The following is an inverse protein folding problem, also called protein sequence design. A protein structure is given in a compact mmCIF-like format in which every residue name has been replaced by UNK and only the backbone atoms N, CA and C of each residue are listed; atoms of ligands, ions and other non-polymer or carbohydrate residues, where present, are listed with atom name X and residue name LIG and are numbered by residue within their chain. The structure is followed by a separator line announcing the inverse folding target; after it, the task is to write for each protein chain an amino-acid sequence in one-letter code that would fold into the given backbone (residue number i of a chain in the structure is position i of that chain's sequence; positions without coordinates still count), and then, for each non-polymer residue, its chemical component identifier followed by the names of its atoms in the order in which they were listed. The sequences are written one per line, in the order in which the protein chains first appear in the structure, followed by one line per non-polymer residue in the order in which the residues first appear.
data_IF_400402375371
#
_entry.id   IF_400402375371
#
_cell.length_a   1.000
_cell.length_b   1.000
_cell.length_c   1.000
_cell.angle_alpha   90.00
_cell.angle_beta   90.00
_cell.angle_gamma   90.00
#
_symmetry.space_group_name_H-M   'P 1'
#
loop_
_entity.id
_entity.type
_entity.pdbx_description
1 polymer ?
#
# COMPACT_ATOMS: atom_id res chain seq x y z
N UNK A 1 -49.52 -12.37 8.81
CA UNK A 1 -48.74 -10.72 9.23
C UNK A 1 -48.04 -10.12 7.83
N UNK A 2 -47.67 -11.35 7.16
CA UNK A 2 -46.36 -10.78 5.81
C UNK A 2 -47.67 -10.57 4.90
N UNK A 3 -48.86 -10.13 4.52
CA UNK A 3 -49.48 -9.97 3.31
C UNK A 3 -50.03 -8.67 3.64
N UNK A 4 -50.31 -7.93 4.68
CA UNK A 4 -50.21 -6.55 5.14
C UNK A 4 -49.60 -5.62 4.79
N UNK A 5 -48.09 -5.83 4.84
CA UNK A 5 -46.87 -4.72 4.47
C UNK A 5 -47.09 -4.71 2.75
N UNK A 6 -47.14 -5.68 2.08
CA UNK A 6 -47.21 -5.57 0.77
C UNK A 6 -48.33 -4.10 0.38
N UNK A 7 -49.71 -4.63 0.88
CA UNK A 7 -50.75 -3.82 0.66
C UNK A 7 -50.62 -2.22 1.12
N UNK A 8 -49.74 -2.39 2.02
CA UNK A 8 -49.59 -0.98 2.97
C UNK A 8 -48.82 -0.30 1.57
N UNK A 9 -47.79 -0.70 1.14
CA UNK A 9 -47.20 -0.11 0.39
C UNK A 9 -47.63 -0.05 -0.90
N UNK A 10 -48.41 -1.33 -1.56
CA UNK A 10 -49.48 -1.14 -2.88
C UNK A 10 -50.34 -0.05 -2.60
N UNK A 11 -51.08 0.80 -1.17
CA UNK A 11 -52.01 1.37 -1.47
C UNK A 11 -51.66 2.89 -1.84
N UNK A 12 -50.17 3.03 -1.79
CA UNK A 12 -49.50 4.99 -1.96
C UNK A 12 -48.79 4.62 -3.33
N UNK A 13 -50.25 4.53 -4.74
CA UNK A 13 -49.94 4.64 -5.87
C UNK A 13 -48.74 5.69 -6.43
N UNK A 14 -48.22 6.74 -5.88
CA UNK A 14 -47.26 7.89 -6.08
C UNK A 14 -45.83 7.79 -6.02
N UNK A 15 -45.58 6.82 -5.85
CA UNK A 15 -43.89 6.24 -5.26
C UNK A 15 -43.33 5.50 -5.80
N UNK A 16 -43.59 5.15 -7.18
CA UNK A 16 -42.38 4.41 -8.06
C UNK A 16 -41.01 4.20 -7.08
N UNK A 17 -40.55 5.24 -6.49
CA UNK A 17 -39.09 5.15 -6.05
C UNK A 17 -38.82 4.37 -5.00
N UNK A 18 -39.68 3.47 -4.45
CA UNK A 18 -39.61 2.82 -3.55
C UNK A 18 -40.09 1.12 -4.15
N UNK A 19 -40.57 1.45 -5.01
CA UNK A 19 -40.69 0.04 -5.77
C UNK A 19 -38.97 -0.24 -6.09
N UNK A 20 -38.50 1.17 -6.85
CA UNK A 20 -36.82 1.31 -7.40
C UNK A 20 -35.82 0.42 -6.15
N UNK A 21 -35.96 1.18 -5.21
CA UNK A 21 -35.09 0.66 -3.94
C UNK A 21 -35.32 -1.15 -3.27
N UNK A 22 -36.57 -1.17 -3.33
CA UNK A 22 -36.98 -1.94 -2.78
C UNK A 22 -36.59 -3.52 -3.89
N UNK A 23 -37.29 -3.14 -4.96
CA UNK A 23 -36.84 -3.55 -6.64
C UNK A 23 -35.52 -4.32 -6.21
N UNK A 24 -34.00 -3.45 -6.22
CA UNK A 24 -32.89 -3.64 -6.11
C UNK A 24 -32.71 -4.24 -5.05
N UNK A 25 -33.03 -4.25 -3.77
CA UNK A 25 -32.80 -5.59 -2.65
C UNK A 25 -33.42 -6.46 -2.57
N UNK A 26 -34.22 -6.54 -3.50
CA UNK A 26 -34.89 -7.86 -3.76
C UNK A 26 -34.43 -8.98 -4.97
N UNK A 27 -34.06 -8.13 -5.87
CA UNK A 27 -33.01 -8.80 -6.91
C UNK A 27 -31.41 -9.18 -6.28
N UNK A 28 -31.59 -8.72 -5.32
CA UNK A 28 -29.75 -9.24 -4.73
C UNK A 28 -29.62 -10.11 -3.89
N UNK A 29 -31.51 -10.47 -2.88
CA UNK A 29 -31.44 -11.20 -2.31
C UNK A 29 -32.27 -12.56 -2.01
N UNK A 30 -32.84 -12.48 -3.37
CA UNK A 30 -33.69 -13.77 -4.11
C UNK A 30 -32.59 -14.68 -4.55
N UNK A 31 -31.90 -15.07 -3.79
CA UNK A 31 -30.92 -15.87 -4.43
C UNK A 31 -30.06 -17.18 -2.96
N UNK A 32 -30.60 -16.49 -1.81
CA UNK A 32 -30.22 -17.49 -0.63
C UNK A 32 -31.23 -17.53 0.61
N UNK A 33 -32.21 -18.13 0.37
CA UNK A 33 -32.68 -19.03 1.64
C UNK A 33 -31.13 -18.75 2.85
N UNK A 34 -31.53 -17.65 3.83
CA UNK A 34 -30.60 -17.95 5.28
C UNK A 34 -31.44 -17.20 6.40
N UNK A 35 -31.30 -17.78 7.81
CA UNK A 35 -32.19 -17.07 8.61
C UNK A 35 -31.92 -16.11 9.11
N UNK A 36 -31.59 -14.60 7.92
CA UNK A 36 -32.15 -13.12 8.13
C UNK A 36 -33.11 -13.14 8.45
N UNK A 37 -33.95 -13.60 7.93
CA UNK A 37 -35.28 -12.85 7.60
C UNK A 37 -36.24 -12.51 9.05
N UNK A 38 -35.35 -12.97 10.36
CA UNK A 38 -36.20 -12.32 11.66
C UNK A 38 -35.51 -10.63 11.59
N UNK A 39 -34.16 -10.09 10.90
CA UNK A 39 -33.82 -8.97 10.94
C UNK A 39 -34.44 -8.31 10.17
N UNK A 40 -35.43 -8.52 9.42
CA UNK A 40 -35.87 -7.50 8.51
C UNK A 40 -37.28 -6.74 9.11
N UNK A 41 -37.60 -7.77 10.39
CA UNK A 41 -38.76 -6.93 11.45
C UNK A 41 -38.09 -5.59 12.03
N UNK A 42 -36.56 -5.82 12.42
CA UNK A 42 -36.10 -4.65 13.20
C UNK A 42 -35.65 -3.86 12.28
N UNK A 43 -34.45 -4.46 11.26
CA UNK A 43 -34.46 -3.20 10.85
C UNK A 43 -34.85 -2.11 9.97
N UNK A 44 -36.03 -2.11 10.06
CA UNK A 44 -37.08 -1.08 9.47
C UNK A 44 -38.05 -0.59 10.77
N UNK A 45 -37.12 0.07 11.42
CA UNK A 45 -37.73 0.72 12.83
C UNK A 45 -38.61 2.22 12.13
N UNK A 46 -39.60 1.60 12.88
CA UNK A 46 -41.39 1.96 12.09
C UNK A 46 -40.89 3.70 12.07
N UNK A 47 -40.14 4.23 13.32
CA UNK A 47 -40.00 5.69 13.35
C UNK A 47 -39.41 6.25 12.63
N UNK A 48 -38.03 5.45 11.77
CA UNK A 48 -37.10 6.27 10.67
C UNK A 48 -37.75 5.89 10.06
N UNK A 49 -38.55 4.95 9.30
CA UNK A 49 -39.54 5.00 7.76
C UNK A 49 -41.04 6.42 8.11
N UNK A 50 -41.44 6.70 9.40
CA UNK A 50 -42.30 7.63 9.48
C UNK A 50 -41.50 8.63 9.27
N UNK A 51 -40.68 9.07 9.81
CA UNK A 51 -39.34 10.46 9.28
C UNK A 51 -39.21 10.37 7.98
N UNK A 52 -38.97 9.90 7.38
CA UNK A 52 -38.39 9.65 5.82
C UNK A 52 -40.05 10.16 4.90
N UNK A 53 -41.42 9.71 5.26
CA UNK A 53 -41.89 10.17 4.75
C UNK A 53 -42.75 11.09 4.92
N UNK A 54 -42.31 12.22 5.86
CA UNK A 54 -42.62 13.31 6.58
C UNK A 54 -41.94 14.23 5.73
N UNK A 55 -40.56 14.33 5.62
CA UNK A 55 -39.20 15.24 5.20
C UNK A 55 -38.87 15.37 3.78
N UNK A 56 -40.28 16.08 3.07
CA UNK A 56 -40.24 16.23 1.80
C UNK A 56 -39.51 16.69 1.02
N UNK A 57 -38.52 16.48 1.19
CA UNK A 57 -37.11 17.78 0.18
C UNK A 57 -35.43 17.12 0.99
N UNK A 58 -35.38 15.92 1.42
CA UNK A 58 -33.91 15.53 1.56
C UNK A 58 -33.71 14.38 0.28
N UNK A 59 -32.50 14.97 -0.36
CA UNK A 59 -31.64 14.14 -1.58
C UNK A 59 -31.70 12.83 -1.24
N UNK A 60 -31.93 11.66 -2.04
CA UNK A 60 -31.62 10.67 -2.01
C UNK A 60 -30.12 10.02 -1.56
N UNK A 61 -29.25 10.89 -1.79
CA UNK A 61 -27.62 11.06 -1.26
C UNK A 61 -27.61 11.10 0.34
N UNK A 62 -28.50 12.02 0.96
CA UNK A 62 -28.21 12.34 2.43
C UNK A 62 -29.22 10.85 3.03
N UNK A 63 -30.50 10.64 2.61
CA UNK A 63 -31.11 9.31 2.48
C UNK A 63 -30.02 8.09 2.81
N UNK A 64 -29.74 7.85 1.87
CA UNK A 64 -28.81 6.53 1.73
C UNK A 64 -27.48 6.85 2.67
N UNK A 65 -27.30 7.71 2.76
CA UNK A 65 -25.97 7.91 3.81
C UNK A 65 -26.62 8.14 5.29
N UNK A 66 -27.51 8.31 5.58
CA UNK A 66 -28.40 8.15 7.46
C UNK A 66 -28.28 6.54 7.29
N UNK A 67 -29.20 5.85 6.10
CA UNK A 67 -29.08 4.62 6.42
C UNK A 67 -27.57 3.29 6.34
N UNK A 68 -26.96 3.74 5.91
CA UNK A 68 -25.76 2.89 5.52
C UNK A 68 -25.06 3.51 7.58
N UNK A 69 -24.91 4.41 7.54
CA UNK A 69 -24.36 5.31 9.09
C UNK A 69 -25.14 4.57 9.75
N UNK A 70 -26.14 4.40 9.69
CA UNK A 70 -26.95 3.44 10.92
C UNK A 70 -26.09 1.70 11.06
N UNK A 71 -26.38 1.54 9.93
CA UNK A 71 -26.06 0.09 9.60
C UNK A 71 -24.35 -0.28 10.37
N UNK A 72 -23.81 1.19 9.95
CA UNK A 72 -22.20 0.89 10.68
C UNK A 72 -22.25 1.45 12.54
N UNK A 73 -23.35 1.86 12.27
CA UNK A 73 -23.02 1.81 14.46
C UNK A 73 -24.51 1.14 14.96
N UNK A 74 -25.01 0.23 14.10
CA UNK A 74 -25.62 -1.08 14.97
C UNK A 74 -25.00 -1.67 15.20
N UNK A 75 -23.32 -2.05 13.97
CA UNK A 75 -22.25 -3.68 14.32
C UNK A 75 -21.66 -2.76 15.42
N UNK A 76 -22.04 -1.47 16.54
CA UNK A 76 -21.43 -1.73 17.75
C UNK A 76 -19.47 -1.14 17.77
N UNK A 77 -19.09 -1.00 16.38
CA UNK A 77 -17.71 -0.80 15.93
C UNK A 77 -17.39 0.83 15.61
N UNK A 78 -18.16 1.35 15.84
CA UNK A 78 -18.00 3.19 15.04
C UNK A 78 -18.14 4.01 16.28
N UNK A 79 -17.62 4.79 16.64
CA UNK A 79 -17.80 6.31 17.39
C UNK A 79 -18.38 7.14 16.31
N UNK A 80 -19.56 8.28 17.28
CA UNK A 80 -19.40 9.11 16.35
C UNK A 80 -18.76 10.19 16.21
N UNK A 81 -17.19 9.85 17.01
CA UNK A 81 -16.54 10.84 16.77
C UNK A 81 -15.76 10.21 15.61
N UNK A 82 -15.74 8.72 15.48
CA UNK A 82 -14.89 8.38 14.31
C UNK A 82 -15.64 8.48 12.89
N UNK A 83 -17.10 8.74 12.83
CA UNK A 83 -17.83 9.03 11.97
C UNK A 83 -17.30 10.56 11.50
N UNK A 84 -17.08 11.46 12.30
CA UNK A 84 -16.85 12.84 11.77
C UNK A 84 -15.53 12.82 11.15
N UNK A 85 -14.68 12.11 11.34
CA UNK A 85 -13.08 11.84 10.82
C UNK A 85 -13.18 11.11 9.39
N UNK A 86 -14.45 10.23 9.01
CA UNK A 86 -14.30 9.89 7.97
C UNK A 86 -15.16 11.14 7.09
N UNK A 87 -14.92 10.62 6.23
CA UNK A 87 -14.93 11.40 4.62
C UNK A 87 -16.70 10.59 4.57
N UNK A 88 -17.49 11.71 4.01
CA UNK A 88 -18.80 11.41 3.51
C UNK A 88 -19.42 10.33 2.67
N UNK A 89 -18.17 10.32 1.50
CA UNK A 89 -17.71 9.67 0.23
C UNK A 89 -18.35 8.28 1.05
N UNK A 90 -17.32 7.94 1.74
CA UNK A 90 -17.42 5.94 2.52
C UNK A 90 -18.51 5.45 2.94
N UNK A 91 -19.28 6.74 3.87
CA UNK A 91 -20.35 6.36 4.61
C UNK A 91 -21.43 6.20 3.51
N UNK A 92 -21.65 6.71 1.99
CA UNK A 92 -22.49 6.02 1.28
C UNK A 92 -22.40 4.98 0.34
N UNK A 93 -21.45 4.13 0.99
CA UNK A 93 -21.33 2.61 0.73
C UNK A 93 -22.44 1.68 1.94
N UNK A 94 -22.65 0.11 1.68
CA UNK A 94 -23.03 -0.38 2.54
C UNK A 94 -22.10 -1.10 2.92
N UNK A 95 -21.64 -1.33 4.49
CA UNK A 95 -20.81 -2.17 5.25
C UNK A 95 -20.68 -3.12 4.55
N UNK A 96 -19.43 -3.76 4.30
CA UNK A 96 -19.54 -5.06 3.93
C UNK A 96 -19.53 -6.60 4.98
N UNK A 97 -19.90 -7.37 4.08
CA UNK A 97 -20.62 -8.87 5.00
C UNK A 97 -19.01 -9.00 5.60
N UNK A 98 -19.21 -9.59 7.09
CA UNK A 98 -18.48 -10.11 8.19
C UNK A 98 -17.14 -11.15 7.59
N UNK A 99 -17.69 -12.18 6.59
CA UNK A 99 -17.01 -12.84 5.95
C UNK A 99 -16.11 -12.27 5.04
N UNK A 100 -16.41 -10.94 4.81
CA UNK A 100 -15.00 -10.25 3.83
C UNK A 100 -14.19 -9.57 4.47
N UNK A 101 -14.49 -9.14 5.99
CA UNK A 101 -13.75 -8.77 6.66
C UNK A 101 -12.86 -10.03 6.91
N UNK A 102 -12.89 -10.83 7.30
CA UNK A 102 -12.08 -11.80 7.60
C UNK A 102 -11.39 -12.80 6.54
N UNK A 103 -11.47 -12.32 5.53
CA UNK A 103 -10.55 -13.04 4.48
C UNK A 103 -9.98 -11.69 3.49
N UNK A 104 -10.06 -10.31 4.50
CA UNK A 104 -9.20 -9.19 4.16
C UNK A 104 -8.26 -9.32 5.19
N UNK A 105 -8.52 -9.80 6.44
CA UNK A 105 -7.50 -9.92 7.49
C UNK A 105 -6.80 -11.27 7.65
N UNK A 106 -7.10 -11.95 6.92
CA UNK A 106 -6.81 -13.26 6.44
C UNK A 106 -5.78 -12.83 5.69
N UNK A 107 -5.98 -12.38 4.56
CA UNK A 107 -4.71 -12.08 3.89
C UNK A 107 -3.57 -10.55 4.22
N UNK A 108 -4.34 -9.43 4.35
CA UNK A 108 -3.23 -9.18 5.31
C UNK A 108 -2.08 -9.22 5.95
N UNK A 109 -2.53 -10.34 6.61
CA UNK A 109 -1.96 -11.01 8.02
C UNK A 109 -1.11 -11.81 6.95
N UNK A 110 -1.21 -12.62 6.06
CA UNK A 110 -0.24 -13.62 5.49
C UNK A 110 0.62 -12.34 5.17
N UNK A 111 0.41 -11.51 4.35
CA UNK A 111 0.92 -10.50 3.69
C UNK A 111 1.98 -9.47 4.40
N UNK A 112 1.59 -9.41 6.39
CA UNK A 112 2.50 -8.50 6.74
C UNK A 112 3.57 -9.78 7.35
N UNK A 113 2.90 -11.44 7.73
CA UNK A 113 3.78 -12.38 8.73
C UNK A 113 5.07 -12.40 7.31
N UNK A 114 4.48 -12.95 6.54
CA UNK A 114 5.88 -13.38 5.21
C UNK A 114 6.77 -12.00 4.68
N UNK A 115 6.30 -11.12 4.71
CA UNK A 115 6.58 -9.24 4.67
C UNK A 115 7.66 -9.30 5.73
N UNK A 116 7.58 -8.83 6.97
CA UNK A 116 8.09 -8.97 8.13
C UNK A 116 9.21 -9.75 8.25
N UNK A 117 8.85 -11.20 7.79
CA UNK A 117 9.97 -12.15 7.50
C UNK A 117 11.17 -11.91 6.97
N UNK A 118 10.67 -11.85 5.76
CA UNK A 118 11.77 -11.46 4.56
C UNK A 118 12.54 -9.89 4.40
N UNK A 119 11.87 -9.05 4.93
CA UNK A 119 12.88 -7.67 5.33
C UNK A 119 13.33 -7.61 6.84
N UNK A 120 13.32 -8.37 7.64
CA UNK A 120 13.95 -8.07 8.55
C UNK A 120 15.20 -9.23 8.27
N UNK A 121 14.96 -10.73 7.77
CA UNK A 121 16.30 -11.43 7.19
C UNK A 121 16.88 -10.55 6.73
N UNK A 122 16.56 -9.91 5.38
CA UNK A 122 17.34 -8.92 4.84
C UNK A 122 18.65 -7.79 5.55
N UNK A 123 17.42 -7.34 6.34
CA UNK A 123 18.35 -6.20 7.44
C UNK A 123 19.31 -6.87 8.20
N UNK A 124 19.43 -8.11 8.91
CA UNK A 124 19.93 -9.32 9.66
C UNK A 124 21.17 -9.80 8.75
N UNK A 125 20.84 -9.92 7.08
CA UNK A 125 21.90 -10.76 6.31
C UNK A 125 22.96 -9.31 6.26
N UNK A 126 22.20 -7.93 6.07
CA UNK A 126 23.52 -7.11 5.40
C UNK A 126 24.20 -6.55 6.55
N UNK A 127 23.69 -6.21 7.60
CA UNK A 127 24.02 -6.22 8.94
C UNK A 127 25.59 -6.71 9.56
N UNK A 128 25.06 -8.22 9.71
CA UNK A 128 25.76 -8.96 9.91
C UNK A 128 26.89 -9.26 9.03
N UNK A 129 27.13 -9.65 7.73
CA UNK A 129 28.08 -9.99 6.99
C UNK A 129 29.05 -8.51 6.55
N UNK A 130 30.08 -7.96 6.71
CA UNK A 130 31.09 -7.09 6.53
C UNK A 130 31.09 -6.82 4.95
N UNK A 131 31.65 -7.84 4.34
CA UNK A 131 31.47 -7.81 2.52
C UNK A 131 30.07 -7.44 2.01
N UNK A 132 29.29 -7.18 2.92
CA UNK A 132 28.07 -6.93 2.15
C UNK A 132 27.62 -5.72 2.70
N UNK A 133 28.30 -4.61 3.27
CA UNK A 133 28.42 -3.58 3.87
C UNK A 133 29.15 -2.75 2.83
N UNK A 134 28.18 -2.60 1.51
CA UNK A 134 28.77 -1.50 0.34
C UNK A 134 27.53 -0.39 0.43
N UNK A 135 28.17 0.34 -0.41
CA UNK A 135 27.11 1.99 -0.55
C UNK A 135 25.80 1.62 -1.34
N UNK A 136 25.57 1.13 -2.04
CA UNK A 136 24.77 0.43 -2.88
C UNK A 136 23.22 -0.61 -1.73
N UNK A 137 24.09 -1.02 -0.78
CA UNK A 137 23.40 -2.37 -0.26
C UNK A 137 22.98 -1.31 1.25
N UNK A 138 23.54 -0.33 1.55
CA UNK A 138 23.26 0.51 2.71
C UNK A 138 21.13 1.40 2.34
N UNK A 139 21.63 1.57 0.78
CA UNK A 139 20.17 2.37 0.44
C UNK A 139 19.52 0.77 0.33
N UNK A 140 19.58 -0.27 0.31
CA UNK A 140 18.97 -1.76 0.09
C UNK A 140 18.54 -2.14 1.68
N UNK A 141 19.59 -1.64 2.83
CA UNK A 141 19.26 -1.84 4.00
C UNK A 141 18.09 -0.53 4.75
N UNK A 142 18.04 0.58 4.02
CA UNK A 142 17.05 1.52 4.06
C UNK A 142 15.37 0.79 3.81
N UNK A 143 15.53 0.63 2.09
CA UNK A 143 14.56 0.02 1.51
C UNK A 143 13.69 -0.98 2.62
N UNK A 144 14.44 -2.55 2.90
CA UNK A 144 14.13 -2.90 3.87
C UNK A 144 13.21 -2.59 5.40
N UNK A 145 14.11 -1.38 5.65
CA UNK A 145 13.70 -1.07 7.63
C UNK A 145 12.26 -0.37 6.55
N UNK A 146 12.19 0.17 5.36
CA UNK A 146 11.07 0.96 5.20
C UNK A 146 9.85 -0.08 4.90
N UNK A 147 10.17 -1.16 3.89
CA UNK A 147 8.80 -2.24 3.96
C UNK A 147 8.73 -3.01 5.43
N UNK A 148 9.97 -3.16 5.95
CA UNK A 148 9.19 -3.80 7.18
C UNK A 148 8.24 -3.16 8.08
N UNK A 149 8.98 -1.74 8.32
CA UNK A 149 7.60 -0.96 8.91
C UNK A 149 6.17 -0.63 8.12
N UNK A 150 6.44 -0.45 7.26
CA UNK A 150 5.28 -0.68 6.58
C UNK A 150 3.96 -1.71 6.85
N UNK A 151 5.09 -3.07 6.68
CA UNK A 151 4.13 -4.33 6.99
C UNK A 151 3.84 -4.46 7.91
N UNK A 152 4.83 -4.27 9.27
CA UNK A 152 4.16 -4.27 10.26
C UNK A 152 3.11 -3.73 10.93
N UNK A 153 3.26 -2.08 10.22
CA UNK A 153 1.64 -1.15 10.32
C UNK A 153 0.32 -1.94 9.69
N UNK A 154 0.48 -3.03 8.92
CA UNK A 154 -0.57 -3.72 8.49
C UNK A 154 -0.89 -4.63 9.76
N UNK A 155 -0.98 -4.81 10.56
CA UNK A 155 -1.52 -4.93 11.70
C UNK A 155 -2.79 -4.17 12.27
N UNK A 156 -2.80 -2.79 11.64
CA UNK A 156 -3.78 -1.87 11.99
C UNK A 156 -5.28 -3.16 11.49
N UNK A 157 -4.87 -3.14 9.57
CA UNK A 157 -5.74 -3.32 8.79
C UNK A 157 -6.50 -5.01 9.33
N UNK A 158 -5.43 -5.66 9.95
CA UNK A 158 -5.45 -7.29 10.33
C UNK A 158 -6.24 -7.23 11.54
N UNK A 159 -6.18 -6.63 12.28
CA UNK A 159 -7.21 -5.99 13.66
C UNK A 159 -8.35 -5.72 13.29
N UNK A 160 -8.47 -4.01 12.74
CA UNK A 160 -9.63 -3.89 12.44
C UNK A 160 -10.87 -4.71 11.60
N UNK A 161 -10.29 -5.88 10.43
CA UNK A 161 -10.50 -7.11 10.13
C UNK A 161 -11.41 -7.84 11.05
N UNK A 162 -10.46 -7.90 12.10
CA UNK A 162 -10.96 -8.76 12.93
C UNK A 162 -12.05 -8.45 13.78
N UNK A 163 -12.06 -7.29 13.81
CA UNK A 163 -13.59 -6.51 14.76
C UNK A 163 -14.31 -6.07 13.77
N UNK A 164 -14.15 -6.40 12.21
CA UNK A 164 -15.08 -5.80 11.51
C UNK A 164 -15.58 -4.59 11.13
N UNK A 165 -14.39 -4.03 11.68
CA UNK A 165 -14.71 -2.21 11.90
C UNK A 165 -13.07 -1.92 12.33
N UNK A 166 -13.21 -0.14 12.54
CA UNK A 166 -12.16 0.54 13.23
C UNK A 166 -11.61 0.53 14.62
N UNK A 167 -11.34 -0.84 15.27
CA UNK A 167 -11.63 -1.17 16.80
C UNK A 167 -10.23 -0.30 17.25
N UNK A 168 -9.42 0.36 16.35
CA UNK A 168 -8.07 0.81 17.16
C UNK A 168 -8.59 2.61 16.92
N UNK A 169 -9.78 2.57 16.99
CA UNK A 169 -10.17 3.92 16.66
C UNK A 169 -9.32 5.04 16.01
N UNK A 170 -9.58 6.71 16.17
CA UNK A 170 -9.16 7.69 15.62
C UNK A 170 -7.39 7.65 15.83
N UNK A 171 -6.87 7.16 16.92
CA UNK A 171 -5.28 7.04 17.36
C UNK A 171 -4.66 6.36 16.30
N UNK A 172 -5.43 5.13 15.90
CA UNK A 172 -4.86 3.81 14.94
C UNK A 172 -4.99 4.28 13.86
N UNK A 173 -5.88 5.25 13.83
CA UNK A 173 -5.97 5.82 12.62
C UNK A 173 -4.72 6.54 11.85
N UNK A 174 -4.90 7.24 12.80
CA UNK A 174 -3.73 8.28 12.74
C UNK A 174 -2.55 8.03 12.24
N UNK A 175 -1.95 6.90 13.12
CA UNK A 175 -0.61 5.67 13.43
C UNK A 175 -0.65 5.36 12.59
N UNK A 176 -1.52 4.80 11.44
CA UNK A 176 -1.47 4.04 10.25
C UNK A 176 -1.41 4.70 9.45
N UNK A 177 -2.17 5.66 8.81
CA UNK A 177 -1.62 6.61 8.24
C UNK A 177 -0.25 7.35 8.12
N UNK A 178 -0.26 7.43 9.43
CA UNK A 178 1.05 8.45 9.47
C UNK A 178 2.40 7.43 9.05
N UNK A 179 2.36 6.41 9.31
CA UNK A 179 3.59 5.15 9.36
C UNK A 179 3.31 4.92 7.86
N UNK A 180 2.06 4.68 7.60
CA UNK A 180 1.83 4.62 5.73
C UNK A 180 2.35 5.18 4.81
N UNK A 181 2.60 6.75 5.16
CA UNK A 181 2.99 7.86 4.45
C UNK A 181 4.09 7.97 4.70
N UNK A 182 5.11 8.04 5.67
CA UNK A 182 6.19 8.05 5.82
C UNK A 182 7.23 7.04 5.37
N UNK A 183 6.57 5.93 5.15
CA UNK A 183 7.79 4.87 4.75
C UNK A 183 7.11 5.17 3.06
N UNK A 184 6.05 5.02 2.95
CA UNK A 184 5.93 5.10 1.40
C UNK A 184 7.24 6.25 0.94
N UNK A 185 6.61 7.19 0.95
CA UNK A 185 7.88 8.77 0.58
C UNK A 185 9.33 8.27 0.71
N UNK A 186 9.88 7.51 1.84
CA UNK A 186 11.09 6.94 2.01
C UNK A 186 11.89 6.16 1.28
N UNK A 187 10.55 5.10 1.51
CA UNK A 187 11.04 3.75 -0.23
C UNK A 187 10.71 4.22 -1.25
N UNK A 188 10.11 5.16 -1.55
CA UNK A 188 10.20 5.52 -3.17
C UNK A 188 11.64 6.52 -3.51
N UNK A 189 11.88 7.49 -2.91
CA UNK A 189 13.23 7.99 -3.00
C UNK A 189 14.12 7.09 -2.22
N UNK A 190 14.27 5.84 -2.06
CA UNK A 190 15.22 5.36 -1.46
C UNK A 190 15.16 4.10 -3.47
N UNK A 191 14.34 3.87 -3.83
CA UNK A 191 14.14 3.31 -5.03
C UNK A 191 15.09 4.32 -6.26
N UNK A 192 14.69 5.61 -6.18
CA UNK A 192 15.37 6.33 -6.97
C UNK A 192 16.83 6.21 -7.20
N UNK A 193 17.39 6.50 -5.62
CA UNK A 193 18.88 6.56 -5.41
C UNK A 193 19.42 5.15 -5.32
N UNK A 194 18.83 4.09 -5.24
CA UNK A 194 19.23 2.87 -5.50
C UNK A 194 19.38 3.02 -7.18
N UNK A 195 18.13 3.30 -8.07
CA UNK A 195 18.50 3.21 -9.49
C UNK A 195 19.47 4.61 -10.01
N UNK A 196 19.95 5.43 -9.21
CA UNK A 196 21.58 6.57 -9.48
C UNK A 196 22.34 5.57 -9.71
N UNK A 197 22.75 5.43 -8.32
CA UNK A 197 23.44 4.53 -7.78
C UNK A 197 24.08 3.77 -8.82
N UNK A 198 23.11 2.60 -8.86
CA UNK A 198 23.47 1.05 -10.22
C UNK A 198 24.03 2.22 -11.62
N UNK A 199 23.41 3.22 -12.32
CA UNK A 199 23.85 3.94 -13.38
C UNK A 199 24.77 4.27 -13.19
N UNK A 200 25.32 4.94 -12.00
CA UNK A 200 26.83 5.56 -12.10
C UNK A 200 27.79 4.46 -12.12
N UNK A 201 27.33 2.98 -11.39
CA UNK A 201 28.18 2.09 -11.18
C UNK A 201 28.56 0.87 -12.66
N UNK A 202 26.80 1.06 -13.50
CA UNK A 202 27.32 0.21 -14.23
C UNK A 202 27.64 0.59 -16.05
N UNK A 203 27.33 2.60 -16.02
CA UNK A 203 27.33 3.05 -17.39
C UNK A 203 28.60 3.95 -16.91
N UNK A 204 29.13 4.70 -16.43
CA UNK A 204 30.10 5.30 -15.67
C UNK A 204 31.35 4.91 -14.65
N UNK A 205 31.85 3.66 -15.44
CA UNK A 205 32.25 2.54 -13.98
C UNK A 205 33.62 3.36 -13.35
N UNK A 206 34.76 4.12 -14.46
CA UNK A 206 35.92 4.82 -13.89
C UNK A 206 35.93 5.71 -13.21
N UNK A 207 34.49 6.60 -13.28
CA UNK A 207 34.71 7.34 -12.52
C UNK A 207 33.91 6.94 -11.35
N UNK A 208 33.23 5.56 -11.41
CA UNK A 208 32.52 5.01 -10.13
C UNK A 208 34.00 4.21 -8.98
N UNK A 209 34.76 4.14 -9.94
CA UNK A 209 35.55 3.48 -9.22
C UNK A 209 37.11 4.66 -8.45
N UNK A 210 36.95 5.57 -9.05
CA UNK A 210 37.28 7.00 -8.37
C UNK A 210 36.41 7.23 -6.88
N UNK A 211 34.95 7.24 -7.17
CA UNK A 211 34.33 7.39 -5.99
C UNK A 211 34.18 6.10 -4.62
N UNK A 212 34.89 5.24 -5.34
CA UNK A 212 34.56 3.77 -4.40
C UNK A 212 35.48 3.57 -2.89
N UNK A 213 35.01 4.68 -2.21
CA UNK A 213 35.88 5.00 -1.43
C UNK A 213 35.08 4.94 -0.12
N UNK A 214 35.37 4.97 1.05
CA UNK A 214 34.29 5.07 2.38
C UNK A 214 33.60 6.52 1.90
N UNK A 215 33.71 7.38 1.57
CA UNK A 215 33.11 8.11 0.85
C UNK A 215 31.38 7.99 0.69
N UNK A 216 31.44 7.39 -0.36
CA UNK A 216 29.98 7.08 -0.82
C UNK A 216 28.90 6.50 0.17
N UNK A 217 29.32 5.89 0.84
CA UNK A 217 28.87 5.44 2.04
C UNK A 217 28.13 6.13 2.69
N UNK A 218 29.08 7.53 3.13
CA UNK A 218 28.59 8.37 4.05
C UNK A 218 27.97 9.64 2.76
N UNK A 219 27.85 9.09 2.17
CA UNK A 219 26.96 9.98 0.97
C UNK A 219 25.74 9.58 1.09
N UNK A 220 25.70 8.43 0.71
CA UNK A 220 24.41 7.22 1.24
C UNK A 220 23.71 7.93 2.01
N UNK A 221 24.28 7.46 3.29
CA UNK A 221 23.71 7.74 4.70
C UNK A 221 23.27 9.85 4.59
N UNK A 222 24.22 10.25 4.37
CA UNK A 222 23.34 11.50 3.99
C UNK A 222 22.11 11.58 3.42
N UNK A 223 21.73 11.21 2.34
CA UNK A 223 20.72 11.14 1.64
C UNK A 223 19.55 10.45 2.33
N UNK A 224 20.01 9.14 2.56
CA UNK A 224 18.93 8.81 3.55
C UNK A 224 18.37 9.47 5.24
N UNK A 225 19.37 9.97 5.31
CA UNK A 225 18.62 11.17 6.58
C UNK A 225 18.03 12.29 5.82
N UNK A 226 18.26 12.74 5.08
CA UNK A 226 17.35 13.81 4.06
C UNK A 226 16.10 13.00 3.81
N UNK A 227 16.17 11.98 2.96
CA UNK A 227 14.84 11.04 2.86
C UNK A 227 14.04 10.92 4.23
N UNK A 228 14.62 10.77 5.18
CA UNK A 228 14.00 10.40 6.30
C UNK A 228 13.17 11.53 6.88
N UNK A 229 13.90 12.93 6.84
CA UNK A 229 13.68 14.23 7.31
C UNK A 229 12.47 15.23 6.28
N UNK A 230 12.83 14.79 5.25
CA UNK A 230 11.45 15.39 4.06
C UNK A 230 10.22 14.18 4.19
N UNK A 231 10.42 12.43 4.52
CA UNK A 231 9.45 11.93 4.63
C UNK A 231 8.27 12.49 5.96
N UNK A 232 9.65 12.29 7.04
CA UNK A 232 8.45 12.85 8.22
C UNK A 232 8.21 14.02 8.52
N UNK A 233 8.38 15.07 8.01
CA UNK A 233 8.10 16.77 7.66
C UNK A 233 6.52 16.76 6.14
N UNK A 234 6.80 15.77 5.26
CA UNK A 234 5.66 15.43 4.87
C UNK A 234 4.09 14.94 5.96
N UNK A 235 4.53 13.79 6.20
CA UNK A 235 4.16 12.84 7.14
C UNK A 235 2.99 13.76 8.90
N UNK A 236 3.84 14.55 9.13
CA UNK A 236 3.66 14.98 10.43
C UNK A 236 2.35 15.94 10.39
N UNK A 237 2.36 16.61 9.45
CA UNK A 237 1.09 18.14 8.64
C UNK A 237 0.13 17.33 9.15
N UNK A 238 -0.25 15.93 8.40
CA UNK A 238 -1.69 15.43 8.47
C UNK A 238 -1.75 14.75 9.51
N UNK A 239 -0.60 14.20 10.80
CA UNK A 239 -0.93 14.36 11.78
C UNK A 239 -1.30 15.00 12.95
N UNK A 240 -0.83 16.20 12.87
CA UNK A 240 -1.01 17.13 13.78
C UNK A 240 -2.12 17.47 13.54
N UNK A 241 -2.98 17.67 12.57
CA UNK A 241 -4.73 18.18 12.50
C UNK A 241 -4.95 19.43 12.10
N UNK A 242 -3.62 19.69 11.48
CA UNK A 242 -3.76 21.22 11.14
C UNK A 242 -4.60 21.52 9.72
N UNK A 243 -5.46 21.29 9.69
CA UNK A 243 -6.62 21.48 8.62
C UNK A 243 -6.42 20.61 7.70
N UNK A 244 -5.48 19.41 7.80
CA UNK A 244 -4.73 18.40 7.03
C UNK A 244 -5.11 17.25 8.03
N UNK A 245 -5.57 15.99 7.57
CA UNK A 245 -5.94 14.97 8.05
C UNK A 245 -5.71 13.68 7.64
N UNK A 246 -5.47 12.44 8.31
CA UNK A 246 -5.06 11.10 8.23
C UNK A 246 -6.94 10.59 8.33
N UNK A 247 -7.87 9.98 7.44
CA UNK A 247 -9.27 9.73 7.72
C UNK A 247 -8.86 8.25 7.00
N UNK A 248 -10.31 7.34 7.43
CA UNK A 248 -10.23 6.12 7.08
C UNK A 248 -10.81 6.00 5.96
N UNK A 249 -10.47 5.17 4.63
CA UNK A 249 -11.12 4.88 3.49
C UNK A 249 -11.21 3.53 3.07
N UNK A 250 -11.89 3.10 1.72
CA UNK A 250 -12.60 2.47 1.52
C UNK A 250 -13.34 1.32 2.65
N UNK A 251 -13.37 0.43 3.27
CA UNK A 251 -14.09 -0.45 3.88
C UNK A 251 -13.80 -0.08 5.66
N UNK A 252 -13.16 1.15 5.66
CA UNK A 252 -13.07 1.75 7.03
C UNK A 252 -11.91 1.24 8.05
N UNK A 253 -11.09 -0.08 7.27
CA UNK A 253 -10.15 -0.51 8.17
C UNK A 253 -8.51 -0.42 8.05
N UNK A 254 -8.32 0.36 6.89
CA UNK A 254 -6.99 1.12 6.68
C UNK A 254 -7.49 2.50 7.01
N UNK A 255 -6.20 3.53 6.95
CA UNK A 255 -6.28 4.90 6.99
C UNK A 255 -5.18 5.47 6.07
N UNK A 256 -5.55 6.35 5.34
CA UNK A 256 -5.09 6.99 4.36
C UNK A 256 -5.06 8.64 4.44
N UNK A 257 -4.40 9.37 3.94
CA UNK A 257 -4.65 10.81 3.97
C UNK A 257 -5.88 11.54 3.18
N UNK A 258 -6.86 12.30 3.73
CA UNK A 258 -8.10 12.37 3.22
C UNK A 258 -7.49 13.34 1.76
N UNK A 259 -7.48 12.67 0.39
CA UNK A 259 -7.53 12.88 -0.44
C UNK A 259 -8.86 13.22 -0.96
N UNK A 260 -10.14 13.25 -0.40
CA UNK A 260 -11.48 13.47 -0.42
C UNK A 260 -11.52 14.58 0.15
N UNK A 261 -11.39 15.63 0.84
CA UNK A 261 -11.20 16.70 1.31
C UNK A 261 -11.88 18.17 0.47
N UNK A 262 -12.35 18.62 0.20
CA UNK A 262 -12.15 19.74 -0.83
C UNK A 262 -11.56 20.83 0.09
N UNK A 263 -10.96 21.03 0.24
CA UNK A 263 -9.76 22.34 0.45
C UNK A 263 -8.43 22.26 -0.46
N UNK A 264 -8.53 23.34 -1.37
CA UNK A 264 -7.64 23.39 -2.75
C UNK A 264 -6.57 23.31 -1.67
N UNK A 265 -6.09 23.77 -0.88
CA UNK A 265 -4.29 23.80 -0.67
C UNK A 265 -4.58 22.43 0.15
N UNK A 266 -5.24 21.79 1.00
CA UNK A 266 -4.93 20.67 0.64
C UNK A 266 -4.32 19.15 -0.06
N UNK A 267 -5.34 19.45 -1.50
CA UNK A 267 -5.56 19.29 -2.25
C UNK A 267 -3.90 19.28 -3.22
N UNK A 268 -3.50 20.42 -3.38
CA UNK A 268 -2.65 20.73 -3.73
C UNK A 268 -1.19 20.61 -2.82
N UNK A 269 -0.81 20.42 -1.48
CA UNK A 269 -0.28 19.92 -0.66
C UNK A 269 -0.13 18.61 -1.24
N UNK A 270 -1.26 17.56 -1.31
CA UNK A 270 -0.97 16.26 -2.10
C UNK A 270 -0.38 16.43 -3.12
N UNK A 271 -1.07 16.61 -3.99
CA UNK A 271 -0.28 16.88 -5.26
C UNK A 271 0.93 16.70 -5.26
N UNK A 272 1.14 18.10 -4.63
CA UNK A 272 3.08 18.49 -4.85
C UNK A 272 4.17 17.62 -4.33
N UNK A 273 3.58 16.96 -2.96
CA UNK A 273 4.24 16.34 -2.04
C UNK A 273 3.96 15.22 -2.08
N UNK A 274 3.18 14.47 -2.18
CA UNK A 274 2.86 12.68 -2.57
C UNK A 274 2.65 12.36 -3.41
N UNK A 275 1.92 13.04 -4.75
CA UNK A 275 1.78 12.64 -5.77
C UNK A 275 2.89 13.10 -6.79
N UNK A 276 3.36 14.04 -6.83
CA UNK A 276 4.62 14.46 -7.36
C UNK A 276 6.26 13.90 -7.46
N UNK A 277 6.33 13.82 -6.14
CA UNK A 277 7.36 13.15 -5.51
C UNK A 277 7.08 11.67 -6.42
N UNK A 278 5.95 10.73 -6.37
CA UNK A 278 6.07 9.22 -7.01
C UNK A 278 6.44 9.44 -8.03
N UNK A 279 6.35 10.38 -8.89
CA UNK A 279 6.58 10.93 -10.63
C UNK A 279 7.84 11.11 -10.67
N UNK A 280 8.10 12.07 -9.70
CA UNK A 280 9.96 12.63 -9.89
C UNK A 280 10.96 11.01 -9.75
N UNK A 281 10.40 10.07 -8.93
CA UNK A 281 11.02 8.68 -8.61
C UNK A 281 10.90 7.58 -9.95
N UNK A 282 9.97 8.28 -10.24
CA UNK A 282 9.97 7.00 -10.96
C UNK A 282 9.93 7.48 -12.34
N UNK A 283 10.29 8.54 -13.51
CA UNK A 283 10.83 9.47 -14.28
C UNK A 283 12.40 9.35 -14.12
N UNK A 284 12.84 9.40 -12.81
CA UNK A 284 14.36 9.14 -12.29
C UNK A 284 15.19 7.64 -12.74
N UNK A 285 13.92 7.03 -12.27
CA UNK A 285 14.17 5.53 -12.20
C UNK A 285 14.22 4.93 -13.28
N UNK A 286 12.90 5.34 -14.81
CA UNK A 286 12.99 5.06 -16.06
C UNK A 286 14.26 5.25 -16.96
N UNK A 287 14.45 6.82 -16.44
CA UNK A 287 15.70 7.34 -17.34
C UNK A 287 16.98 6.45 -16.88
N UNK A 288 17.25 6.41 -15.62
CA UNK A 288 18.64 5.27 -15.06
C UNK A 288 18.37 4.20 -15.86
N UNK A 289 17.38 3.45 -15.79
CA UNK A 289 17.46 1.99 -16.02
C UNK A 289 17.47 1.98 -17.95
N UNK A 290 16.77 2.99 -18.72
CA UNK A 290 16.67 2.77 -20.15
C UNK A 290 18.62 3.28 -20.80
N UNK A 291 19.18 3.78 -19.70
CA UNK A 291 20.28 3.88 -19.73
C UNK A 291 21.12 2.68 -19.59
N UNK A 292 20.65 2.24 -18.72
CA UNK A 292 21.64 0.72 -18.21
C UNK A 292 21.11 -0.23 -19.02
N UNK A 293 20.01 -0.33 -19.66
CA UNK A 293 19.81 -1.15 -20.87
C UNK A 293 20.65 -1.37 -21.96
N UNK A 294 20.11 0.07 -22.53
CA UNK A 294 21.42 0.35 -23.63
C UNK A 294 23.00 -0.11 -23.36
N UNK A 295 23.32 0.63 -22.60
CA UNK A 295 25.00 0.47 -22.50
C UNK A 295 24.95 -1.50 -21.88
N UNK A 296 23.94 -2.41 -21.42
CA UNK A 296 24.36 -3.62 -21.14
C UNK A 296 23.95 -4.37 -22.72
N UNK A 297 23.07 -3.72 -23.22
CA UNK A 297 22.74 -4.40 -24.74
C UNK A 297 23.99 -3.72 -25.91
N UNK A 298 24.14 -2.91 -25.85
CA UNK A 298 25.27 -2.08 -26.04
C UNK A 298 27.02 -2.86 -26.20
N UNK A 299 27.02 -3.18 -26.97
CA UNK A 299 28.47 -4.05 -26.55
C UNK A 299 29.74 -2.69 -26.31
N UNK A 300 29.44 -1.78 -26.74
CA UNK A 300 30.42 -0.74 -27.31
C UNK A 300 31.19 -0.19 -26.26
N UNK A 301 31.25 -0.45 -25.01
CA UNK A 301 32.20 0.17 -23.94
C UNK A 301 33.08 -0.91 -23.28
N UNK A 302 32.58 -2.65 -23.76
CA UNK A 302 33.22 -3.49 -22.69
C UNK A 302 34.50 -3.72 -23.69
N UNK A 303 34.72 -3.20 -24.51
CA UNK A 303 36.51 -3.73 -25.31
C UNK A 303 38.11 -3.51 -24.47
N UNK A 304 37.94 -2.48 -23.24
CA UNK A 304 38.68 -2.66 -22.12
C UNK A 304 38.89 -3.55 -21.21
N UNK A 305 37.95 -4.56 -20.97
CA UNK A 305 37.94 -5.95 -19.91
C UNK A 305 39.14 -7.01 -20.37
N UNK A 306 39.60 -7.53 -19.81
CA UNK A 306 40.64 -8.61 -19.87
C UNK A 306 40.02 -9.65 -20.27
N UNK A 307 40.63 -10.44 -21.47
CA UNK A 307 40.15 -11.66 -22.38
C UNK A 307 39.34 -12.99 -21.27
N UNK A 308 39.68 -13.15 -19.78
CA UNK A 308 39.30 -14.27 -19.32
C UNK A 308 37.75 -13.92 -18.17
N UNK A 309 37.65 -12.68 -18.18
CA UNK A 309 36.37 -12.36 -16.64
C UNK A 309 34.99 -11.74 -17.66
N UNK A 310 35.16 -11.78 -19.20
CA UNK A 310 34.16 -11.02 -19.61
C UNK A 310 32.86 -12.03 -19.07
N UNK A 311 32.62 -13.47 -19.68
CA UNK A 311 31.51 -14.23 -19.43
C UNK A 311 30.90 -14.10 -17.66
N UNK A 312 31.90 -13.79 -16.79
CA UNK A 312 31.17 -13.29 -15.45
C UNK A 312 30.89 -12.21 -15.31
N UNK A 313 31.33 -10.94 -15.86
CA UNK A 313 31.08 -10.21 -15.22
C UNK A 313 29.91 -9.55 -16.44
N UNK A 314 29.80 -9.78 -17.50
CA UNK A 314 28.29 -9.46 -18.80
C UNK A 314 27.26 -11.17 -17.75
N UNK A 315 27.35 -11.71 -17.18
CA UNK A 315 26.24 -12.38 -16.51
C UNK A 315 25.79 -11.84 -15.19
N UNK A 316 26.67 -10.81 -14.71
CA UNK A 316 26.47 -10.47 -13.37
C UNK A 316 25.67 -9.06 -13.32
N UNK A 317 26.09 -8.20 -14.93
CA UNK A 317 25.32 -7.09 -14.81
C UNK A 317 24.21 -7.26 -15.94
N UNK A 318 23.93 -8.42 -16.71
CA UNK A 318 22.71 -8.85 -17.03
C UNK A 318 21.84 -9.39 -15.86
N UNK A 319 22.21 -10.00 -14.87
CA UNK A 319 20.87 -10.47 -13.50
C UNK A 319 21.17 -9.18 -12.40
N UNK A 320 21.68 -8.26 -12.90
CA UNK A 320 21.74 -7.10 -12.51
C UNK A 320 20.72 -5.96 -12.72
N UNK A 321 20.49 -6.27 -14.32
CA UNK A 321 19.58 -5.48 -15.23
C UNK A 321 18.64 -5.79 -14.84
N UNK A 322 17.99 -7.28 -14.73
CA UNK A 322 16.82 -8.59 -14.82
C UNK A 322 16.21 -7.74 -13.44
N UNK A 323 16.94 -7.86 -12.42
CA UNK A 323 16.66 -7.94 -10.76
C UNK A 323 16.22 -6.20 -10.67
N UNK A 324 17.02 -5.15 -11.12
CA UNK A 324 15.86 -3.77 -11.81
C UNK A 324 15.18 -3.60 -12.49
N UNK A 325 14.94 -4.67 -13.64
CA UNK A 325 13.66 -4.26 -14.12
C UNK A 325 12.42 -5.26 -13.62
N UNK A 326 12.98 -6.36 -12.61
CA UNK A 326 11.99 -6.57 -11.95
C UNK A 326 11.36 -5.12 -10.75
N UNK A 327 12.05 -4.96 -10.04
CA UNK A 327 11.76 -3.65 -9.33
C UNK A 327 11.30 -2.39 -9.57
N UNK A 328 11.36 -2.25 -10.90
CA UNK A 328 10.52 -1.00 -11.42
C UNK A 328 9.56 -1.98 -12.22
N UNK A 329 9.10 -2.54 -12.98
CA UNK A 329 7.92 -2.93 -13.41
C UNK A 329 7.23 -3.60 -11.71
N UNK A 330 7.99 -3.89 -10.83
CA UNK A 330 7.10 -3.99 -9.72
C UNK A 330 6.32 -2.96 -8.87
N UNK A 331 7.21 -1.97 -8.68
CA UNK A 331 7.05 -0.84 -8.50
C UNK A 331 5.94 0.20 -9.67
N UNK A 332 5.85 -0.11 -10.94
CA UNK A 332 5.55 0.68 -11.50
C UNK A 332 3.77 0.25 -11.51
N UNK A 333 3.87 -1.05 -11.55
CA UNK A 333 2.27 -2.30 -11.04
C UNK A 333 2.03 -1.72 -10.10
N UNK A 334 2.58 -1.91 -8.82
CA UNK A 334 2.25 -1.77 -7.80
C UNK A 334 1.73 -0.48 -7.62
N UNK A 335 1.74 0.92 -7.51
CA UNK A 335 1.63 1.75 -7.32
C UNK A 335 1.36 2.80 -7.92
N UNK A 336 1.13 2.63 -9.27
CA UNK A 336 0.18 2.91 -10.23
C UNK A 336 -1.42 3.19 -9.40
N UNK A 337 -1.60 1.80 -9.40
CA UNK A 337 -3.43 1.63 -8.81
C UNK A 337 -3.48 2.75 -7.93
N UNK A 338 -2.95 3.08 -6.72
CA UNK A 338 -3.49 3.67 -6.04
C UNK A 338 -2.97 5.19 -6.26
N UNK A 339 -2.20 5.43 -6.54
CA UNK A 339 -1.75 6.82 -7.37
C UNK A 339 -2.77 7.46 -7.94
N UNK A 340 -3.84 6.14 -8.91
CA UNK A 340 -4.08 6.89 -9.60
C UNK A 340 -5.95 7.53 -8.75
N UNK A 341 -5.87 6.49 -7.78
CA UNK A 341 -7.20 6.41 -7.07
C UNK A 341 -7.34 7.95 -6.41
N UNK A 342 -5.72 8.22 -5.55
CA UNK A 342 -5.66 9.44 -5.13
C UNK A 342 -5.75 10.72 -6.02
N UNK A 343 -5.24 10.85 -7.08
CA UNK A 343 -5.68 11.56 -8.23
C UNK A 343 -6.77 11.50 -8.30
N UNK A 344 -7.64 10.66 -9.08
CA UNK A 344 -9.24 10.60 -9.17
C UNK A 344 -9.84 11.70 -8.10
N UNK A 345 -9.32 11.48 -6.79
CA UNK A 345 -10.07 12.40 -5.52
C UNK A 345 -9.85 14.06 -5.78
N UNK A 346 -8.89 14.18 -5.67
CA UNK A 346 -8.00 15.37 -5.86
C UNK A 346 -8.91 16.26 -6.96
N UNK A 347 -9.46 15.31 -8.55
CA UNK A 347 -9.88 15.84 -9.14
C UNK A 347 -11.27 15.40 -8.91
N UNK A 348 -11.62 15.33 -7.99
CA UNK A 348 -13.01 15.54 -7.87
C UNK A 348 -14.04 14.33 -8.48
N UNK A 349 -13.49 13.15 -9.26
CA UNK A 349 -13.64 12.28 -9.38
C UNK A 349 -14.67 11.35 -8.62
N UNK A 350 -14.80 11.54 -7.99
CA UNK A 350 -14.93 10.60 -6.38
C UNK A 350 -16.23 9.46 -7.02
N UNK A 351 -16.55 9.37 -8.06
CA UNK A 351 -18.18 8.62 -8.68
C UNK A 351 -16.95 7.02 -9.29
N UNK A 352 -15.77 7.42 -9.89
CA UNK A 352 -15.19 5.96 -10.11
C UNK A 352 -14.20 5.28 -8.74
N UNK A 353 -14.42 6.10 -7.52
CA UNK A 353 -13.71 5.38 -6.64
C UNK A 353 -14.63 4.96 -5.60
N UNK A 354 -14.61 3.80 -6.48
CA UNK A 354 -14.94 2.38 -4.97
C UNK A 354 -14.15 1.99 -3.53
N UNK A 355 -15.20 1.26 -2.75
CA UNK A 355 -14.25 1.10 -1.55
C UNK A 355 -13.38 -0.51 -1.75
N UNK A 356 -13.72 -1.30 -2.86
CA UNK A 356 -12.53 -2.14 -3.33
C UNK A 356 -12.09 -1.93 -4.18
N UNK A 357 -11.85 -0.95 -4.98
CA UNK A 357 -10.26 -0.54 -5.74
C UNK A 357 -9.78 0.27 -4.65
N UNK A 358 -9.94 0.77 -3.74
CA UNK A 358 -8.82 0.73 -2.90
C UNK A 358 -8.89 0.22 -1.92
N UNK A 359 -9.06 -1.47 -1.22
CA UNK A 359 -8.55 -1.97 -0.77
C UNK A 359 -7.59 -2.98 -1.81
N UNK A 360 -7.95 -3.03 -2.92
CA UNK A 360 -7.18 -3.95 -3.90
C UNK A 360 -5.95 -2.81 -4.30
N UNK A 361 -5.73 -1.56 -4.54
CA UNK A 361 -4.66 -0.87 -4.59
C UNK A 361 -3.75 -0.84 -3.36
N UNK A 362 -4.29 -0.50 -2.27
CA UNK A 362 -3.51 -0.81 -0.94
C UNK A 362 -3.05 -2.34 -0.97
N UNK A 363 -3.63 -3.03 -1.38
CA UNK A 363 -3.08 -4.20 -0.58
C UNK A 363 -1.70 -4.87 -1.85
N UNK A 364 -2.35 -4.58 -3.10
CA UNK A 364 -0.94 -4.64 -4.35
C UNK A 364 0.48 -3.99 -3.82
N UNK A 365 -0.01 -2.80 -3.38
CA UNK A 365 1.26 -1.99 -2.39
C UNK A 365 1.72 -3.33 -1.62
N UNK A 366 1.07 -3.72 -0.22
CA UNK A 366 1.79 -4.24 0.92
C UNK A 366 2.30 -5.58 -0.01
N UNK A 367 1.67 -6.19 -0.73
CA UNK A 367 2.07 -7.12 -1.78
C UNK A 367 3.53 -7.24 -2.40
N UNK A 368 3.60 -5.78 -3.03
CA UNK A 368 5.04 -5.71 -3.45
C UNK A 368 5.92 -5.62 -2.52
N UNK A 369 5.86 -5.40 -1.31
CA UNK A 369 7.50 -4.48 -0.20
C UNK A 369 7.40 -6.01 0.84
N UNK A 370 5.88 -7.35 0.20
CA UNK A 370 6.15 -8.38 1.26
C UNK A 370 7.28 -9.26 0.06
N UNK A 371 7.43 -8.71 -1.09
CA UNK A 371 7.89 -10.20 -2.02
C UNK A 371 9.63 -9.45 -2.40
N UNK A 372 9.99 -7.92 -2.70
CA UNK A 372 11.27 -7.41 -2.37
C UNK A 372 12.17 -7.98 -2.07
N UNK A 373 12.13 -8.51 -0.51
CA UNK A 373 13.57 -9.57 0.18
C UNK A 373 13.66 -10.51 -0.58
N UNK A 374 12.65 -11.45 -0.82
CA UNK A 374 12.14 -12.78 -1.74
C UNK A 374 13.30 -12.60 -3.49
N UNK A 375 13.05 -11.29 -3.94
CA UNK A 375 13.87 -10.94 -4.96
C UNK A 375 15.41 -11.26 -4.74
N UNK A 376 15.38 -10.21 -3.49
CA UNK A 376 17.45 -10.22 -3.43
C UNK A 376 17.64 -11.52 -2.80
N UNK A 377 17.13 -12.35 -2.17
CA UNK A 377 17.44 -13.34 -1.65
C UNK A 377 17.44 -14.51 -2.58
N UNK A 378 17.10 -14.89 -3.19
CA UNK A 378 16.83 -15.95 -4.44
C UNK A 378 17.24 -15.78 -5.49
N UNK A 379 17.33 -14.83 -6.07
CA UNK A 379 18.31 -14.45 -7.68
C UNK A 379 19.88 -14.20 -7.74
N UNK A 380 20.82 -14.75 -6.49
CA UNK A 380 21.94 -14.67 -6.94
C UNK A 380 22.25 -16.20 -7.33
N UNK A 381 22.57 -16.07 -8.54
CA UNK A 381 23.12 -16.57 -9.53
C UNK A 381 24.79 -16.19 -10.08
N UNK A 382 24.97 -14.86 -9.74
CA UNK A 382 25.99 -13.88 -10.08
C UNK A 382 27.09 -14.41 -9.32
N UNK A 383 27.03 -14.60 -7.96
CA UNK A 383 28.20 -14.22 -6.98
C UNK A 383 28.30 -15.84 -6.29
N UNK A 384 28.58 -16.75 -6.58
CA UNK A 384 28.88 -17.87 -6.15
C UNK A 384 30.45 -18.13 -6.29
N UNK A 385 31.34 -17.07 -7.18
CA UNK A 385 32.79 -17.17 -6.79
C UNK A 385 33.24 -16.64 -5.99
N UNK A 386 32.48 -15.64 -5.06
CA UNK A 386 33.25 -14.70 -3.99
C UNK A 386 32.48 -15.02 -2.26
N UNK A 387 31.21 -15.22 -2.52
CA UNK A 387 30.59 -15.25 -0.98
C UNK A 387 29.95 -17.09 -0.84
N UNK A 388 30.27 -18.30 -1.46
CA UNK A 388 30.26 -19.22 -0.80
C UNK A 388 31.48 -19.76 -0.28
N UNK A 389 32.63 -19.66 -0.40
CA UNK A 389 33.45 -19.89 0.86
C UNK A 389 32.94 -19.61 1.98
N UNK A 390 32.71 -18.25 2.08
CA UNK A 390 32.83 -17.69 3.66
C UNK A 390 31.33 -17.93 3.99
N UNK A 391 30.10 -17.89 3.77
CA UNK A 391 28.77 -18.20 3.76
C UNK A 391 28.54 -19.36 4.32
N UNK A 392 29.41 -20.66 3.14
CA UNK A 392 28.84 -21.90 3.73
C UNK A 392 29.66 -22.44 5.05
N UNK A 393 30.69 -21.97 4.95
CA UNK A 393 31.48 -22.09 6.16
C UNK A 393 31.54 -21.27 7.11
N UNK A 394 30.72 -20.40 7.10
CA UNK A 394 30.25 -19.64 8.55
C UNK A 394 28.78 -20.33 9.01
N UNK A 395 27.73 -20.52 8.17
CA UNK A 395 26.42 -21.78 8.37
C UNK A 395 26.87 -22.92 8.91
N UNK A 396 28.21 -23.48 8.34
CA UNK A 396 28.72 -24.76 9.23
C UNK A 396 29.38 -24.24 10.69
N UNK A 397 29.81 -23.28 10.66
CA UNK A 397 29.92 -23.01 11.78
C UNK A 397 29.36 -22.49 12.92
N UNK A 398 27.76 -21.60 12.44
CA UNK A 398 26.88 -21.83 13.46
C UNK A 398 26.14 -22.82 13.72
N UNK A 399 26.38 -24.49 13.14
CA UNK A 399 25.53 -25.26 13.62
C UNK A 399 24.01 -25.34 12.96
N UNK A 400 23.59 -24.78 11.92
CA UNK A 400 22.25 -24.65 11.45
C UNK A 400 22.09 -25.79 10.30
N UNK A 401 21.44 -26.67 10.38
CA UNK A 401 21.49 -28.03 9.43
C UNK A 401 21.14 -27.41 7.96
N UNK A 402 21.81 -27.60 7.17
CA UNK A 402 21.33 -26.94 5.90
C UNK A 402 19.93 -27.75 5.21
N UNK A 403 19.50 -28.19 5.98
CA UNK A 403 18.86 -29.34 5.26
C UNK A 403 17.26 -28.58 5.97
N UNK A 404 17.32 -26.73 6.11
CA UNK A 404 15.97 -26.44 6.15
C UNK A 404 15.63 -25.33 4.93
N UNK A 405 16.10 -25.61 4.19
CA UNK A 405 15.86 -24.23 2.96
C UNK A 405 15.87 -25.18 1.88
N UNK A 406 15.05 -26.21 1.48
CA UNK A 406 14.48 -27.15 0.30
C UNK A 406 12.89 -26.78 0.45
N UNK A 407 12.80 -25.77 0.02
CA UNK A 407 11.36 -25.71 -0.61
C UNK A 407 11.36 -25.05 -2.08
#
# INVERSE_FOLDING_TARGET
MSSNFYEICRKHENLQYIRGVAYSIKIKFMGHQSPLQKDWETLCNRDILFKMINSKSSNETIINSIYFVNMWKDKQFITDDYIKLTNSHWLQSMPPNFKMYYIWGIVYAIVMILGCIGNFLAVFIILKFNSLKKSVNVLLLNLAICDFLLLANTFVVTYNSYYQGPALGNLGCQIDGFIGSITRIVSTMTIAAISIERYSSIVHPLISLVKNTKNNIWINIIWICMMWIYGFLFSILPFLNLDYGYAPEGFLINCNIDYLTDNVEFKLFIMVFYTGECFISFIITLYCYIKITKCVFDHTEISNCRVGQESIIKKTKLMLGITISIEITLYALSWMPHVMVEILGIFEKVEYISPMLTMVSTLIIKLCSSINPWIYIILPKGTRTSIQPNLANSVMKSGIPMNSFQL
#
